data_IF_292215130292
#
_entry.id   IF_292215130292
#
_cell.length_a   1.000
_cell.length_b   1.000
_cell.length_c   1.000
_cell.angle_alpha   90.00
_cell.angle_beta   90.00
_cell.angle_gamma   90.00
#
_symmetry.space_group_name_H-M   'P 1'
#
loop_
_entity.id
_entity.type
_entity.pdbx_description
1 polymer ?
#
# COMPACT_ATOMS: atom_id res chain seq x y z
N UNK A 1 -25.61 -10.21 9.61
CA UNK A 1 -26.61 -10.83 9.75
C UNK A 1 -27.35 -11.76 8.56
N UNK A 2 -26.85 -13.37 7.96
CA UNK A 2 -27.29 -14.09 7.32
C UNK A 2 -28.85 -13.42 6.36
N UNK A 3 -28.93 -13.11 5.59
CA UNK A 3 -30.51 -13.03 4.94
C UNK A 3 -31.01 -13.90 4.25
N UNK A 4 -29.85 -14.83 3.63
CA UNK A 4 -30.53 -16.19 2.66
C UNK A 4 -29.36 -16.64 2.75
N UNK A 5 -29.33 -18.03 2.04
CA UNK A 5 -27.87 -19.17 0.96
C UNK A 5 -26.66 -18.02 0.62
N UNK A 6 -27.38 -17.07 -0.03
CA UNK A 6 -26.19 -16.09 -0.67
C UNK A 6 -25.76 -14.63 -0.71
N UNK A 7 -26.54 -14.27 0.40
CA UNK A 7 -26.97 -12.46 0.79
C UNK A 7 -26.82 -12.25 2.93
N UNK A 8 -25.59 -11.49 2.82
CA UNK A 8 -25.64 -11.24 4.17
C UNK A 8 -26.24 -9.83 4.32
N UNK A 9 -26.75 -9.40 5.58
CA UNK A 9 -26.55 -7.49 5.51
C UNK A 9 -26.37 -7.56 6.70
N UNK A 10 -25.53 -6.63 6.36
CA UNK A 10 -24.25 -5.42 7.56
C UNK A 10 -25.10 -4.02 8.33
N UNK A 11 -25.83 -4.57 9.56
CA UNK A 11 -26.55 -3.43 10.22
C UNK A 11 -25.55 -2.87 11.10
N UNK A 12 -25.28 -1.51 10.98
CA UNK A 12 -24.68 -0.90 12.17
C UNK A 12 -25.97 -0.06 13.26
N UNK A 13 -25.60 0.12 14.40
CA UNK A 13 -26.40 0.17 15.47
C UNK A 13 -25.16 0.78 16.41
N UNK A 14 -25.36 2.71 16.36
CA UNK A 14 -24.60 3.34 17.19
C UNK A 14 -25.64 4.05 18.05
N UNK A 15 -25.20 4.06 19.21
CA UNK A 15 -25.60 5.24 20.26
C UNK A 15 -24.56 6.37 20.29
N UNK A 16 -24.95 7.22 20.67
CA UNK A 16 -24.59 7.92 21.11
C UNK A 16 -24.77 9.68 21.93
N UNK A 17 -23.85 10.04 23.12
CA UNK A 17 -24.68 11.08 24.00
C UNK A 17 -23.89 12.04 23.74
N UNK A 18 -24.15 14.15 23.51
CA UNK A 18 -23.93 14.80 23.46
C UNK A 18 -23.07 15.51 24.90
N UNK A 19 -22.21 15.84 24.89
CA UNK A 19 -21.99 16.35 26.26
C UNK A 19 -22.66 17.61 27.14
N UNK A 20 -23.36 18.55 25.95
CA UNK A 20 -23.45 19.48 26.40
C UNK A 20 -25.58 19.25 26.65
N UNK A 21 -26.03 20.31 27.61
CA UNK A 21 -27.16 20.43 28.01
C UNK A 21 -28.33 21.08 27.25
N UNK A 22 -29.70 20.53 27.31
CA UNK A 22 -30.94 20.75 26.73
C UNK A 22 -31.01 21.72 25.66
N UNK A 23 -30.45 22.95 25.46
CA UNK A 23 -30.70 23.72 24.67
C UNK A 23 -30.04 23.96 23.08
N UNK A 24 -28.59 23.22 23.66
CA UNK A 24 -27.64 23.07 22.14
C UNK A 24 -27.47 22.09 21.61
N UNK A 25 -28.64 20.52 22.13
CA UNK A 25 -28.62 19.61 21.57
C UNK A 25 -29.26 19.82 19.94
N UNK A 26 -30.53 20.46 20.10
CA UNK A 26 -30.72 19.99 18.48
C UNK A 26 -29.93 20.33 17.41
N UNK A 27 -28.91 21.22 17.85
CA UNK A 27 -28.58 21.99 16.19
C UNK A 27 -27.17 20.97 16.28
N UNK A 28 -26.95 20.49 17.40
CA UNK A 28 -25.19 19.60 17.63
C UNK A 28 -26.10 18.20 17.19
N UNK A 29 -26.99 17.72 17.64
CA UNK A 29 -27.36 16.54 16.83
C UNK A 29 -27.46 16.29 15.41
N UNK A 30 -28.38 17.96 15.35
CA UNK A 30 -28.33 17.54 13.53
C UNK A 30 -27.00 17.49 12.81
N UNK A 31 -25.90 18.28 13.25
CA UNK A 31 -24.55 18.60 12.70
C UNK A 31 -23.76 17.18 13.14
N UNK A 32 -23.75 16.55 14.03
CA UNK A 32 -23.32 14.76 14.33
C UNK A 32 -24.40 13.99 13.65
N UNK A 33 -25.42 14.00 13.50
CA UNK A 33 -25.98 13.08 12.54
C UNK A 33 -25.58 13.13 11.23
N UNK A 34 -25.57 14.24 10.31
CA UNK A 34 -25.15 14.39 9.17
C UNK A 34 -23.51 13.92 9.10
N UNK A 35 -22.61 14.25 10.19
CA UNK A 35 -21.44 13.64 9.89
C UNK A 35 -21.55 12.26 10.33
N UNK A 36 -22.49 11.77 10.75
CA UNK A 36 -22.39 10.35 11.31
C UNK A 36 -22.87 9.58 9.63
N UNK A 37 -24.16 10.04 9.41
CA UNK A 37 -24.58 9.68 7.85
C UNK A 37 -23.70 9.61 6.82
N UNK A 38 -22.92 10.55 6.79
CA UNK A 38 -21.76 10.26 5.82
C UNK A 38 -20.72 9.50 5.88
N UNK A 39 -20.57 9.52 7.26
CA UNK A 39 -19.27 8.35 7.03
C UNK A 39 -20.18 7.07 7.47
N UNK A 40 -20.97 6.92 8.22
CA UNK A 40 -21.60 5.19 7.13
C UNK A 40 -22.15 4.71 6.32
N UNK A 41 -22.71 6.18 5.19
CA UNK A 41 -22.41 6.43 3.68
C UNK A 41 -20.90 5.75 3.32
N UNK A 42 -20.17 6.23 3.09
CA UNK A 42 -18.92 6.23 2.76
C UNK A 42 -18.38 4.84 3.06
N UNK A 43 -18.33 4.65 4.58
CA UNK A 43 -18.30 2.96 4.63
C UNK A 43 -18.90 1.52 4.03
N UNK A 44 -20.63 2.22 4.36
CA UNK A 44 -21.43 1.25 2.91
C UNK A 44 -20.70 0.60 1.93
N UNK A 45 -20.71 1.57 1.30
CA UNK A 45 -20.41 1.99 -0.19
C UNK A 45 -18.95 0.91 -0.62
N UNK A 46 -18.25 1.50 0.62
CA UNK A 46 -16.63 1.54 0.71
C UNK A 46 -16.75 -0.38 0.55
N UNK A 47 -17.23 -0.88 1.34
CA UNK A 47 -17.50 -2.31 1.96
C UNK A 47 -17.91 -2.79 0.69
N UNK A 48 -19.23 -2.31 -0.02
CA UNK A 48 -19.84 -2.74 -1.25
C UNK A 48 -18.98 -3.22 -2.40
N UNK A 49 -18.26 -1.87 -2.70
CA UNK A 49 -17.37 -1.98 -3.86
C UNK A 49 -16.35 -3.02 -3.33
N UNK A 50 -15.87 -2.86 -1.85
CA UNK A 50 -14.35 -4.02 -1.84
C UNK A 50 -14.98 -5.55 -2.12
N UNK A 51 -16.60 -5.77 -1.91
CA UNK A 51 -16.67 -7.20 -2.17
C UNK A 51 -17.30 -7.51 -3.30
N UNK A 52 -17.32 -6.46 -4.44
CA UNK A 52 -17.81 -6.81 -5.54
C UNK A 52 -16.50 -7.22 -6.28
N UNK A 53 -15.35 -6.24 -5.99
CA UNK A 53 -14.43 -6.71 -6.45
C UNK A 53 -13.38 -7.93 -5.72
N UNK A 54 -13.73 -8.41 -4.87
CA UNK A 54 -13.55 -9.68 -4.06
C UNK A 54 -14.45 -11.46 -4.90
N UNK A 55 -15.48 -10.53 -5.26
CA UNK A 55 -16.50 -11.76 -5.65
C UNK A 55 -15.95 -11.82 -7.29
N UNK A 56 -15.42 -10.88 -8.16
CA UNK A 56 -14.73 -11.03 -9.60
C UNK A 56 -13.74 -12.36 -9.77
N UNK A 57 -12.67 -12.04 -8.11
CA UNK A 57 -12.13 -13.72 -8.22
C UNK A 57 -12.17 -13.94 -7.05
N UNK A 58 -13.33 -14.77 -7.12
CA UNK A 58 -13.58 -15.71 -6.02
C UNK A 58 -13.28 -17.09 -6.27
N UNK A 59 -13.43 -17.50 -7.48
CA UNK A 59 -12.88 -18.63 -8.55
C UNK A 59 -11.20 -18.68 -8.24
N UNK A 60 -10.50 -17.80 -7.95
CA UNK A 60 -9.19 -18.16 -8.49
C UNK A 60 -8.30 -18.45 -6.87
N UNK A 61 -7.51 -19.04 -7.02
CA UNK A 61 -7.17 -19.65 -5.63
C UNK A 61 -6.57 -18.32 -4.84
N UNK A 62 -6.34 -18.39 -3.28
CA UNK A 62 -5.64 -17.94 -2.55
C UNK A 62 -4.25 -17.76 -2.74
N UNK A 63 -3.71 -16.37 -2.58
CA UNK A 63 -2.50 -16.19 -2.71
C UNK A 63 -1.39 -15.61 -1.16
N UNK A 64 -0.47 -15.82 -1.47
CA UNK A 64 0.33 -15.26 0.12
C UNK A 64 1.40 -13.70 -0.86
N UNK A 65 1.19 -12.77 0.22
CA UNK A 65 1.51 -11.35 -0.02
C UNK A 65 2.17 -11.01 0.65
N UNK A 66 3.61 -11.28 0.20
CA UNK A 66 4.71 -10.00 1.36
C UNK A 66 4.37 -8.49 0.89
N UNK A 67 4.43 -7.97 1.89
CA UNK A 67 4.28 -6.58 1.97
C UNK A 67 5.14 -5.28 3.20
N UNK A 68 6.07 -5.38 2.04
CA UNK A 68 6.84 -3.64 2.46
C UNK A 68 6.14 -2.34 2.47
N UNK A 69 6.69 -1.94 3.83
CA UNK A 69 5.56 -0.93 4.18
C UNK A 69 4.22 -1.00 4.68
N UNK A 70 3.94 -2.27 4.87
CA UNK A 70 2.37 -2.37 5.65
C UNK A 70 1.75 -1.70 6.57
N UNK A 71 2.58 -0.98 7.65
CA UNK A 71 2.30 0.06 8.36
C UNK A 71 2.33 1.34 7.61
N UNK A 72 2.22 1.87 6.66
CA UNK A 72 2.14 2.49 5.83
C UNK A 72 0.74 3.26 4.66
N UNK A 73 0.11 4.81 4.54
CA UNK A 73 -1.21 4.48 4.43
C UNK A 73 -1.30 3.42 3.14
N UNK A 74 -1.20 3.22 2.85
CA UNK A 74 -1.63 2.31 1.38
C UNK A 74 -1.89 1.18 1.93
N UNK A 75 -0.03 0.81 2.07
CA UNK A 75 0.12 -0.50 2.80
C UNK A 75 -0.49 -1.27 3.51
N UNK A 76 -1.30 -0.33 4.74
CA UNK A 76 -2.58 -1.33 5.49
C UNK A 76 -3.54 -1.39 5.01
N UNK A 77 -3.82 -0.45 3.85
CA UNK A 77 -5.83 -0.32 3.37
C UNK A 77 -5.51 -1.71 2.08
N UNK A 78 -4.31 -1.82 1.73
CA UNK A 78 -3.89 -2.80 0.63
C UNK A 78 -3.35 -4.26 2.24
N UNK A 79 -2.90 -4.52 3.15
CA UNK A 79 -3.30 -5.87 3.51
C UNK A 79 -4.79 -5.96 4.30
N UNK A 80 -5.14 -5.50 4.75
CA UNK A 80 -6.88 -5.23 5.41
C UNK A 80 -7.24 -5.97 3.70
N UNK A 81 -7.61 -5.11 3.14
CA UNK A 81 -8.31 -5.78 1.45
C UNK A 81 -7.98 -7.06 1.16
N UNK A 82 -6.87 -7.58 1.23
CA UNK A 82 -6.13 -8.97 0.88
C UNK A 82 -6.52 -10.22 1.73
N UNK A 83 -6.14 -9.15 3.10
CA UNK A 83 -7.17 -10.48 4.32
C UNK A 83 -8.43 -10.12 4.08
N UNK A 84 -9.11 -9.47 4.21
CA UNK A 84 -10.52 -9.41 3.85
C UNK A 84 -10.56 -10.25 2.84
N UNK A 85 -10.12 -10.35 1.58
CA UNK A 85 -10.42 -11.86 0.53
C UNK A 85 -10.01 -12.76 0.73
N UNK A 86 -9.49 -13.21 2.25
CA UNK A 86 -9.32 -14.39 2.50
C UNK A 86 -6.91 -14.57 2.27
N UNK A 87 -6.72 -13.61 1.40
CA UNK A 87 -5.35 -14.09 1.32
C UNK A 87 -4.56 -14.02 2.11
N UNK A 88 -3.38 -14.60 2.16
CA UNK A 88 -2.31 -14.52 3.01
C UNK A 88 -1.55 -13.04 3.39
N UNK A 89 -1.33 -12.54 4.25
CA UNK A 89 -0.49 -11.17 4.28
C UNK A 89 0.71 -12.11 4.84
N UNK A 90 1.90 -11.65 4.50
CA UNK A 90 3.32 -11.37 4.98
C UNK A 90 4.07 -10.14 5.04
N UNK A 91 3.73 -9.55 6.63
CA UNK A 91 4.08 -7.81 6.64
C UNK A 91 5.87 -7.97 7.16
N UNK A 92 6.50 -7.15 6.00
CA UNK A 92 7.62 -7.26 6.40
C UNK A 92 7.83 -5.77 7.57
N UNK A 93 8.37 -5.99 8.49
CA UNK A 93 8.67 -4.78 9.48
C UNK A 93 10.27 -4.45 9.84
N UNK A 94 10.62 -3.08 9.82
CA UNK A 94 11.67 -2.99 9.97
C UNK A 94 12.23 -2.57 11.78
N UNK A 95 13.38 -3.80 12.19
CA UNK A 95 13.77 -3.71 13.46
C UNK A 95 12.75 -3.96 14.53
N UNK A 96 13.32 -4.51 15.55
CA UNK A 96 12.38 -5.40 16.79
C UNK A 96 12.27 -6.80 16.30
N UNK A 97 11.64 -7.70 17.15
CA UNK A 97 10.78 -8.81 17.10
C UNK A 97 9.94 -9.39 16.12
N UNK A 98 10.31 -10.07 15.03
CA UNK A 98 8.40 -10.28 14.21
C UNK A 98 7.60 -10.78 14.79
N UNK A 99 6.18 -9.92 14.90
CA UNK A 99 5.15 -11.02 15.00
C UNK A 99 4.87 -12.09 14.12
N UNK A 100 3.56 -12.25 14.89
CA UNK A 100 2.53 -13.14 13.59
C UNK A 100 2.64 -12.67 12.57
N UNK A 101 3.09 -13.66 11.18
CA UNK A 101 2.91 -12.91 10.28
C UNK A 101 3.59 -11.76 9.84
N UNK A 102 4.34 -11.89 10.23
CA UNK A 102 5.80 -10.61 10.24
C UNK A 102 7.14 -11.29 9.94
N UNK A 103 7.84 -10.32 9.17
CA UNK A 103 8.97 -10.53 8.77
C UNK A 103 9.84 -9.93 9.69
N UNK A 104 10.96 -9.71 10.33
CA UNK A 104 12.19 -8.69 10.13
C UNK A 104 13.08 -8.48 9.12
N UNK A 105 13.23 -7.75 8.66
CA UNK A 105 14.21 -6.96 7.60
C UNK A 105 14.96 -5.71 8.18
N UNK A 106 16.17 -5.58 7.69
CA UNK A 106 16.80 -3.99 7.43
C UNK A 106 17.41 -4.01 5.77
N UNK A 107 16.23 -2.79 5.21
CA UNK A 107 17.29 -2.24 4.34
C UNK A 107 18.44 -1.55 4.07
N UNK A 108 18.64 -1.07 5.24
CA UNK A 108 19.84 -0.12 4.99
C UNK A 108 20.79 -1.22 5.00
N UNK A 109 21.24 -2.34 5.37
CA UNK A 109 22.12 -3.29 5.53
C UNK A 109 22.30 -4.23 4.82
N UNK A 110 20.46 -4.38 3.83
CA UNK A 110 20.55 -4.97 3.13
C UNK A 110 20.06 -6.61 3.61
N UNK A 111 19.82 -6.90 4.53
CA UNK A 111 19.62 -7.65 5.71
C UNK A 111 17.87 -8.29 5.00
N UNK A 112 18.01 -9.23 4.76
CA UNK A 112 16.09 -9.88 4.50
C UNK A 112 16.82 -11.53 4.44
N UNK A 113 15.99 -12.17 5.25
CA UNK A 113 15.85 -13.82 5.27
C UNK A 113 15.39 -14.01 3.84
N UNK A 114 16.01 -14.58 2.54
CA UNK A 114 14.91 -15.00 1.43
C UNK A 114 13.93 -16.19 2.17
N UNK A 115 14.44 -16.81 2.56
CA UNK A 115 13.92 -18.27 3.03
C UNK A 115 12.37 -17.95 3.71
N UNK A 116 12.05 -16.69 4.32
CA UNK A 116 11.10 -16.62 4.66
C UNK A 116 9.73 -15.72 3.67
N UNK A 117 10.43 -15.71 2.32
CA UNK A 117 10.15 -14.90 1.19
C UNK A 117 9.25 -16.89 0.38
N UNK A 118 10.39 -17.76 0.46
CA UNK A 118 10.15 -18.72 -0.37
C UNK A 118 8.85 -19.08 -0.17
N UNK A 119 8.59 -19.01 -1.79
CA UNK A 119 7.14 -19.40 -1.72
C UNK A 119 5.62 -18.10 -1.79
N UNK A 120 6.33 -17.24 -1.60
CA UNK A 120 5.37 -16.48 -1.62
C UNK A 120 5.10 -15.93 -3.04
N UNK A 121 3.49 -15.73 -3.41
CA UNK A 121 2.96 -15.64 -5.08
C UNK A 121 3.06 -14.42 -5.68
N UNK A 122 3.40 -12.64 -4.50
CA UNK A 122 3.80 -11.70 -4.81
C UNK A 122 4.33 -10.94 -3.88
N UNK A 123 5.23 -10.33 -4.03
CA UNK A 123 5.75 -9.25 -3.38
C UNK A 123 5.41 -7.77 -3.76
N UNK A 124 5.14 -6.95 -2.84
CA UNK A 124 4.56 -5.59 -2.75
C UNK A 124 6.11 -4.78 -1.88
N UNK A 125 6.54 -3.83 -2.50
CA UNK A 125 7.36 -2.68 -2.36
C UNK A 125 6.46 -1.44 -1.99
N UNK A 126 6.16 -1.10 -1.13
CA UNK A 126 5.45 0.32 -0.35
C UNK A 126 6.44 1.42 0.34
N UNK A 127 8.02 0.73 0.45
CA UNK A 127 8.59 1.48 1.37
C UNK A 127 9.07 2.74 1.16
N UNK A 128 9.44 3.48 1.66
CA UNK A 128 10.08 5.00 1.85
C UNK A 128 9.74 5.34 2.52
N UNK A 129 10.66 6.99 2.80
CA UNK A 129 10.49 7.83 4.24
C UNK A 129 9.28 8.88 3.92
N UNK A 130 8.97 9.22 4.05
CA UNK A 130 7.99 10.47 3.93
C UNK A 130 8.66 11.79 3.24
N UNK A 131 7.99 12.14 2.48
CA UNK A 131 8.34 13.42 1.34
C UNK A 131 8.02 15.25 2.40
N UNK A 132 7.08 14.60 3.57
CA UNK A 132 6.92 16.01 4.28
C UNK A 132 7.85 16.37 4.73
N UNK A 133 7.96 17.63 5.08
CA UNK A 133 9.03 18.68 5.62
C UNK A 133 10.12 19.22 4.11
N UNK A 134 10.66 20.13 5.03
CA UNK A 134 11.82 20.64 4.25
C UNK A 134 13.12 19.89 3.48
N UNK A 135 13.30 19.92 2.73
CA UNK A 135 14.08 19.30 1.94
C UNK A 135 15.99 19.50 1.46
N UNK A 136 16.03 19.39 2.76
CA UNK A 136 17.67 19.75 3.48
C UNK A 136 18.28 18.43 2.37
N UNK A 137 19.09 18.62 1.96
CA UNK A 137 20.32 18.19 1.38
C UNK A 137 20.53 16.63 1.98
N UNK A 138 20.38 16.64 3.59
CA UNK A 138 20.49 15.33 4.21
C UNK A 138 18.52 14.65 4.39
N UNK A 139 18.07 15.42 3.67
CA UNK A 139 16.41 14.84 3.45
C UNK A 139 16.35 14.33 2.49
N UNK A 140 16.88 15.21 1.14
CA UNK A 140 17.04 15.07 0.02
C UNK A 140 17.80 13.02 -0.33
N UNK A 141 18.26 12.70 1.00
CA UNK A 141 19.42 12.07 0.63
C UNK A 141 18.61 10.69 1.02
N UNK A 142 18.14 10.58 2.49
CA UNK A 142 17.36 9.87 3.24
C UNK A 142 16.15 9.33 1.93
N UNK A 143 15.37 10.24 1.24
CA UNK A 143 14.02 10.10 0.77
C UNK A 143 14.51 8.96 -0.73
N UNK A 144 16.03 9.39 -1.09
CA UNK A 144 16.47 8.53 -2.59
C UNK A 144 16.67 7.30 -1.58
N UNK A 145 17.62 7.08 -0.92
CA UNK A 145 18.53 5.69 0.17
C UNK A 145 17.38 4.87 0.34
N UNK A 146 16.02 5.74 1.50
CA UNK A 146 14.91 5.04 1.91
C UNK A 146 14.29 3.99 0.68
N UNK A 147 14.24 4.30 -0.81
CA UNK A 147 13.64 3.82 -1.97
C UNK A 147 14.29 2.83 -2.09
N UNK A 148 15.60 3.29 -2.64
CA UNK A 148 16.55 2.42 -3.87
C UNK A 148 16.90 1.29 -3.08
N UNK A 149 17.22 1.26 -1.52
CA UNK A 149 17.76 0.51 -0.51
C UNK A 149 16.92 -0.87 -0.48
N UNK A 150 16.03 -0.24 -0.02
CA UNK A 150 14.44 -1.49 -0.08
C UNK A 150 13.93 -2.09 -0.99
N UNK A 151 14.42 -1.22 -2.01
CA UNK A 151 13.72 -1.63 -3.42
C UNK A 151 14.86 -2.74 -3.89
N UNK A 152 16.41 -2.37 -3.87
CA UNK A 152 17.29 -3.04 -4.31
C UNK A 152 17.59 -4.36 -3.22
N UNK A 153 17.19 -4.63 -1.91
CA UNK A 153 17.37 -5.46 -1.23
C UNK A 153 15.90 -6.68 -1.29
N UNK A 154 15.03 -6.10 -1.57
CA UNK A 154 13.99 -6.87 -2.29
C UNK A 154 13.79 -7.84 -3.44
N UNK A 155 14.61 -6.52 -4.85
CA UNK A 155 14.98 -7.39 -5.81
C UNK A 155 15.70 -8.25 -5.96
N UNK A 156 17.20 -8.18 -5.28
CA UNK A 156 18.22 -8.98 -5.22
C UNK A 156 17.80 -10.65 -4.24
N UNK A 157 17.07 -10.31 -3.07
CA UNK A 157 16.77 -11.49 -2.07
C UNK A 157 15.63 -12.21 -3.46
N UNK A 158 14.83 -11.64 -4.19
CA UNK A 158 13.68 -12.29 -4.87
C UNK A 158 14.98 -12.95 -6.02
N UNK A 159 15.60 -12.15 -6.76
CA UNK A 159 16.76 -12.79 -7.82
C UNK A 159 17.38 -14.02 -7.26
N UNK A 160 17.69 -14.49 -5.85
CA UNK A 160 18.14 -15.64 -5.49
C UNK A 160 17.46 -16.79 -5.01
N UNK A 161 16.20 -16.64 -4.64
CA UNK A 161 14.54 -17.52 -4.54
C UNK A 161 15.13 -18.79 -5.71
N UNK A 162 14.68 -20.18 -5.28
CA UNK A 162 14.82 -21.02 -5.77
C UNK A 162 13.44 -20.89 -6.19
N UNK A 163 12.44 -20.21 -5.66
CA UNK A 163 10.71 -20.25 -5.97
C UNK A 163 10.28 -19.04 -5.84
N UNK A 164 11.02 -18.21 -7.49
CA UNK A 164 10.50 -16.79 -6.99
C UNK A 164 9.39 -16.42 -6.70
N UNK A 165 8.42 -15.25 -6.48
CA UNK A 165 7.07 -14.74 -6.39
C UNK A 165 7.18 -14.57 -8.23
N UNK A 166 5.48 -14.74 -8.56
CA UNK A 166 5.01 -14.48 -10.24
C UNK A 166 4.57 -13.11 -10.41
N UNK A 167 5.08 -12.23 -9.14
CA UNK A 167 5.12 -11.08 -9.63
C UNK A 167 5.77 -9.75 -8.19
N UNK A 168 6.64 -9.24 -8.96
CA UNK A 168 6.73 -7.53 -7.48
C UNK A 168 6.09 -7.00 -8.07
N UNK A 169 5.61 -6.07 -7.46
CA UNK A 169 5.19 -4.96 -7.36
C UNK A 169 5.89 -3.78 -6.81
N UNK A 170 6.65 -2.73 -7.00
CA UNK A 170 7.23 -1.38 -6.52
C UNK A 170 7.07 -0.69 -7.16
N UNK A 171 6.51 0.05 -5.50
CA UNK A 171 5.74 1.83 -5.86
C UNK A 171 6.57 2.64 -6.57
N UNK A 172 6.40 3.27 -7.90
CA UNK A 172 7.00 4.56 -8.22
C UNK A 172 6.34 6.05 -7.63
N UNK A 173 6.51 6.85 -8.61
CA UNK A 173 5.28 8.24 -8.09
C UNK A 173 5.13 9.03 -9.63
N UNK A 174 4.19 9.69 -9.94
CA UNK A 174 4.22 10.72 -11.02
C UNK A 174 5.15 11.67 -10.79
N UNK A 175 6.25 11.98 -9.90
CA UNK A 175 7.19 13.03 -10.02
C UNK A 175 7.93 11.93 -11.39
N UNK A 176 8.25 11.02 -11.63
CA UNK A 176 8.71 10.44 -12.57
C UNK A 176 9.01 11.93 -14.22
N UNK A 177 7.97 12.07 -14.36
CA UNK A 177 7.09 12.84 -15.35
C UNK A 177 7.63 14.45 -15.11
N UNK A 178 8.22 14.77 -13.78
CA UNK A 178 8.57 16.08 -13.45
C UNK A 178 7.56 16.91 -13.46
N UNK A 179 7.62 18.67 -13.97
CA UNK A 179 7.16 19.70 -13.56
C UNK A 179 6.58 19.88 -15.50
N UNK A 180 5.08 19.21 -15.81
CA UNK A 180 4.30 19.48 -17.03
C UNK A 180 3.27 20.14 -17.47
N UNK A 181 3.30 21.15 -16.69
CA UNK A 181 2.26 22.17 -16.64
C UNK A 181 0.35 21.86 -16.58
N UNK A 182 0.38 21.46 -18.09
CA UNK A 182 -1.39 21.30 -17.71
C UNK A 182 -1.27 19.86 -18.76
N UNK A 183 -0.51 19.16 -19.34
CA UNK A 183 0.01 18.43 -20.17
C UNK A 183 -0.21 17.06 -19.37
N UNK A 184 -1.52 16.19 -20.31
CA UNK A 184 -1.60 15.16 -20.14
C UNK A 184 -0.72 13.91 -19.97
N UNK A 185 -0.28 13.13 -19.23
CA UNK A 185 0.97 12.44 -19.21
C UNK A 185 0.62 10.88 -19.49
N UNK A 186 0.98 9.98 -20.00
CA UNK A 186 0.58 8.49 -19.50
C UNK A 186 2.18 8.06 -19.58
N UNK A 187 2.08 6.27 -19.62
CA UNK A 187 3.35 5.30 -19.09
C UNK A 187 4.16 5.98 -20.26
N UNK A 188 3.79 5.95 -21.37
CA UNK A 188 4.54 6.15 -22.57
C UNK A 188 5.06 7.64 -22.60
N UNK A 189 4.89 8.40 -21.62
CA UNK A 189 5.24 10.21 -21.87
C UNK A 189 6.95 10.36 -21.15
N UNK A 190 7.90 10.42 -22.09
CA UNK A 190 9.21 10.69 -21.50
C UNK A 190 9.41 11.01 -19.94
N UNK A 191 10.45 10.85 -19.27
CA UNK A 191 10.54 11.11 -17.98
C UNK A 191 11.19 12.60 -18.08
N UNK A 192 11.10 13.14 -17.05
CA UNK A 192 11.12 14.51 -16.63
C UNK A 192 12.33 14.77 -16.02
N UNK A 193 12.59 16.15 -15.50
CA UNK A 193 14.01 16.73 -15.01
C UNK A 193 13.49 16.49 -13.64
N UNK A 194 14.96 17.17 -12.75
CA UNK A 194 14.71 17.43 -11.26
C UNK A 194 14.78 16.19 -10.13
N UNK A 195 14.66 16.71 -8.92
CA UNK A 195 14.74 15.48 -7.98
C UNK A 195 14.25 14.56 -7.80
N UNK A 196 13.03 14.99 -7.98
CA UNK A 196 11.74 13.62 -8.21
C UNK A 196 11.79 12.69 -9.18
N UNK A 197 12.17 13.22 -10.41
CA UNK A 197 12.28 12.35 -11.21
C UNK A 197 13.47 11.82 -11.81
N UNK A 198 14.44 12.28 -10.96
CA UNK A 198 15.84 11.45 -10.40
C UNK A 198 15.76 9.95 -9.68
N UNK A 199 15.01 10.91 -8.46
CA UNK A 199 14.25 9.48 -7.66
C UNK A 199 13.91 8.40 -7.86
N UNK A 200 12.54 8.72 -8.95
CA UNK A 200 11.79 7.54 -9.43
C UNK A 200 12.56 6.86 -10.27
N UNK A 201 13.38 7.42 -11.25
CA UNK A 201 14.33 6.91 -12.06
C UNK A 201 15.36 5.81 -11.15
N UNK A 202 15.96 6.03 -10.35
CA UNK A 202 17.11 5.38 -9.63
C UNK A 202 16.21 4.42 -8.54
N UNK A 203 14.81 4.78 -8.50
CA UNK A 203 13.91 3.62 -7.55
C UNK A 203 13.28 2.55 -8.59
N UNK A 204 13.11 2.90 -9.70
CA UNK A 204 12.11 2.34 -10.76
C UNK A 204 13.64 0.82 -11.21
N UNK A 205 14.89 2.08 -11.16
CA UNK A 205 16.09 0.78 -11.50
C UNK A 205 16.43 -0.42 -10.53
N UNK A 206 16.37 0.34 -9.59
CA UNK A 206 16.61 -0.82 -8.20
C UNK A 206 15.59 -1.97 -8.12
N UNK A 207 14.61 -2.14 -9.08
CA UNK A 207 13.64 -3.21 -8.99
C UNK A 207 14.54 -4.48 -10.17
N UNK A 208 15.47 -3.68 -10.78
CA UNK A 208 15.82 -4.54 -12.10
C UNK A 208 16.31 -5.86 -11.87
N UNK A 209 17.00 -6.29 -10.99
CA UNK A 209 17.72 -7.82 -10.81
C UNK A 209 16.34 -8.61 -10.70
N UNK A 210 15.17 -8.00 -10.03
CA UNK A 210 14.02 -9.27 -9.78
C UNK A 210 13.43 -9.73 -11.28
N UNK A 211 13.49 -8.56 -12.33
CA UNK A 211 13.07 -8.30 -13.54
C UNK A 211 14.01 -9.52 -14.20
N UNK A 212 15.16 -9.26 -14.17
CA UNK A 212 16.29 -10.02 -14.80
C UNK A 212 16.17 -11.70 -14.09
N UNK A 213 16.09 -11.90 -13.44
CA UNK A 213 15.32 -12.89 -12.87
C UNK A 213 14.04 -13.64 -13.71
N UNK A 214 13.39 -13.15 -14.66
CA UNK A 214 12.24 -13.26 -14.60
C UNK A 214 11.24 -13.27 -14.15
N UNK A 215 10.80 -12.46 -13.04
CA UNK A 215 10.13 -11.87 -12.31
C UNK A 215 9.10 -11.07 -12.86
N UNK A 216 7.87 -10.90 -13.15
CA UNK A 216 7.04 -10.07 -13.50
C UNK A 216 7.42 -8.40 -12.67
N UNK A 217 7.77 -7.30 -13.18
CA UNK A 217 8.08 -6.38 -12.57
C UNK A 217 6.84 -5.08 -12.69
N UNK A 218 6.00 -4.99 -11.87
CA UNK A 218 5.18 -3.71 -12.10
C UNK A 218 5.63 -2.69 -10.56
N UNK A 219 6.18 -1.27 -11.69
CA UNK A 219 6.25 -0.08 -11.18
C UNK A 219 4.77 0.71 -11.33
N UNK A 220 3.84 0.75 -10.37
CA UNK A 220 2.62 1.61 -10.37
C UNK A 220 3.30 3.10 -9.93
N UNK A 221 3.20 4.40 -10.78
CA UNK A 221 3.27 5.41 -10.14
C UNK A 221 2.48 6.35 -9.96
N UNK A 222 2.13 6.02 -8.17
CA UNK A 222 1.23 7.19 -7.47
C UNK A 222 1.64 8.42 -7.56
N UNK A 223 0.10 9.09 -7.62
CA UNK A 223 -0.29 10.28 -7.49
C UNK A 223 -0.25 11.13 -5.89
N UNK A 224 -0.46 11.94 -5.68
CA UNK A 224 -0.79 12.19 -4.31
C UNK A 224 -2.02 11.46 -3.46
N UNK A 225 -1.67 10.58 -2.40
CA UNK A 225 -2.53 10.04 -1.90
C UNK A 225 -3.00 10.47 -0.72
N UNK A 226 -3.85 10.80 -0.70
CA UNK A 226 -4.83 11.40 0.92
C UNK A 226 -5.74 10.30 1.99
N UNK A 227 -6.19 10.40 2.82
CA UNK A 227 -6.78 10.09 3.56
C UNK A 227 -7.79 10.81 4.49
#
# INVERSE_FOLDING_TARGET
>A
VPVDAGHSELVDHVEYRLPAGDLTDLVAERAVGRVLTRAFRFRHERTRLDLERHAVWADRPRITVAIAGASGLIGSHLADYLTTAGHRVVRLVRGGEAGPGEVSWDPSTGALDRVVLEGVDAVVNLSGASLAGVWTARRRREILESRVGATQTLAEAIARMDRPPAVFVSASAVGAYGSRGGEAVTEQTSRGDGFLAEVCRAWEEAAGPARDAGVRLVTPRFGLVMS
#
